data_IF_219612013726
#
_entry.id   IF_219612013726
#
_cell.length_a   1.000
_cell.length_b   1.000
_cell.length_c   1.000
_cell.angle_alpha   90.00
_cell.angle_beta   90.00
_cell.angle_gamma   90.00
#
_symmetry.space_group_name_H-M   'P 1'
#
loop_
_entity.id
_entity.type
_entity.pdbx_description
1 polymer ?
#
# COMPACT_ATOMS: atom_id res chain seq x y z
N UNK A 1 9.83 23.62 32.73
CA UNK A 1 8.83 22.26 32.76
C UNK A 1 9.19 22.43 31.18
N UNK A 2 9.27 21.14 30.76
CA UNK A 2 9.62 20.75 29.09
C UNK A 2 8.61 20.62 29.05
N UNK A 3 7.30 20.94 28.31
CA UNK A 3 6.06 20.28 28.19
C UNK A 3 6.16 19.11 27.53
N UNK A 4 5.66 17.49 28.19
CA UNK A 4 5.52 16.29 27.91
C UNK A 4 4.81 16.56 26.67
N UNK A 5 5.67 16.08 25.68
CA UNK A 5 5.27 15.99 24.21
C UNK A 5 3.71 15.12 24.11
N UNK A 6 3.01 15.43 23.74
CA UNK A 6 1.17 14.91 23.53
C UNK A 6 1.56 14.20 22.13
N UNK A 7 0.67 13.01 22.36
CA UNK A 7 -0.10 12.10 20.85
C UNK A 7 -1.46 12.09 21.25
N UNK A 8 -2.17 12.80 19.87
CA UNK A 8 -3.57 12.95 19.73
C UNK A 8 -3.75 11.57 18.44
N UNK A 9 -4.62 11.05 19.11
CA UNK A 9 -5.46 9.93 18.44
C UNK A 9 -7.08 10.30 17.83
N UNK A 10 -7.20 10.21 16.61
CA UNK A 10 -8.55 10.67 16.16
C UNK A 10 -9.45 9.65 15.22
N UNK A 11 -10.50 9.51 15.78
CA UNK A 11 -11.27 8.10 14.95
C UNK A 11 -12.09 9.00 13.82
N UNK A 12 -11.90 8.58 12.69
CA UNK A 12 -12.54 9.24 11.17
C UNK A 12 -13.80 8.53 10.83
N UNK A 13 -15.00 8.95 11.00
CA UNK A 13 -15.97 9.25 10.32
C UNK A 13 -16.23 9.94 8.76
N UNK A 14 -17.29 9.69 8.41
CA UNK A 14 -17.92 10.42 6.75
C UNK A 14 -17.82 11.56 7.54
N UNK A 15 -18.61 12.28 8.60
CA UNK A 15 -18.73 13.47 8.73
C UNK A 15 -17.99 14.08 9.78
N UNK A 16 -17.65 13.50 10.44
CA UNK A 16 -17.04 13.80 12.11
C UNK A 16 -15.45 13.49 12.37
N UNK A 17 -15.21 13.87 12.90
CA UNK A 17 -13.42 13.61 13.54
C UNK A 17 -13.51 13.65 15.30
N UNK A 18 -13.61 12.52 15.73
CA UNK A 18 -13.36 12.37 17.13
C UNK A 18 -11.87 12.43 17.78
N UNK A 19 -11.44 13.24 18.13
CA UNK A 19 -10.19 13.43 18.78
C UNK A 19 -10.07 13.80 20.44
N UNK A 20 -8.60 12.91 20.54
CA UNK A 20 -8.35 12.91 21.97
C UNK A 20 -6.62 13.00 22.29
N UNK A 21 -6.06 13.32 23.28
CA UNK A 21 -5.20 13.74 23.99
C UNK A 21 -5.09 12.82 25.31
N UNK A 22 -3.38 12.49 24.86
CA UNK A 22 -2.75 11.53 25.60
C UNK A 22 -1.25 12.37 25.95
N UNK A 23 -0.68 13.03 27.12
CA UNK A 23 -1.32 11.94 28.71
C UNK A 23 -2.70 13.51 28.72
N UNK A 24 -3.55 12.91 29.06
CA UNK A 24 -4.86 13.67 29.72
C UNK A 24 -5.94 12.68 28.68
N UNK A 25 -7.40 13.28 29.11
CA UNK A 25 -8.32 12.96 28.11
C UNK A 25 -9.20 13.83 27.85
N UNK A 26 -8.58 15.00 27.40
CA UNK A 26 -9.24 16.14 27.19
C UNK A 26 -10.22 15.55 25.31
N UNK A 27 -11.30 15.54 25.16
CA UNK A 27 -11.82 14.73 23.87
C UNK A 27 -12.16 15.97 23.26
N UNK A 28 -12.60 16.15 21.90
CA UNK A 28 -13.41 17.51 21.39
C UNK A 28 -13.51 16.74 19.51
N UNK A 29 -14.83 16.82 19.18
CA UNK A 29 -15.34 16.77 18.03
C UNK A 29 -15.59 17.68 16.99
N UNK A 30 -15.13 17.51 15.76
CA UNK A 30 -15.04 18.50 14.58
C UNK A 30 -15.71 17.65 13.64
N UNK A 31 -15.64 18.52 12.73
CA UNK A 31 -16.74 18.28 11.37
C UNK A 31 -15.61 17.61 10.51
N UNK A 32 -15.62 16.69 9.07
CA UNK A 32 -14.37 16.03 8.73
C UNK A 32 -14.69 17.00 7.15
N UNK A 33 -15.07 18.26 7.46
CA UNK A 33 -14.49 19.43 6.35
C UNK A 33 -13.33 20.19 6.56
N UNK A 34 -13.37 21.05 5.56
CA UNK A 34 -12.60 22.37 5.93
C UNK A 34 -12.26 23.13 6.75
N UNK A 35 -13.56 23.59 7.66
CA UNK A 35 -13.60 24.21 8.54
C UNK A 35 -13.08 23.43 10.09
N UNK A 36 -13.68 22.16 10.16
CA UNK A 36 -13.69 21.39 11.00
C UNK A 36 -11.92 21.04 11.43
N UNK A 37 -11.50 20.66 10.23
CA UNK A 37 -10.03 20.57 10.05
C UNK A 37 -9.08 21.75 10.52
N UNK A 38 -9.72 22.86 10.36
CA UNK A 38 -8.70 24.13 10.66
C UNK A 38 -9.55 24.50 12.08
N UNK A 39 -10.47 24.17 12.61
CA UNK A 39 -10.96 24.09 14.35
C UNK A 39 -9.90 22.97 14.73
N UNK A 40 -9.86 21.56 14.42
CA UNK A 40 -8.96 20.60 14.60
C UNK A 40 -7.20 21.66 15.12
N UNK A 41 -6.95 22.18 14.01
CA UNK A 41 -5.18 22.60 14.02
C UNK A 41 -5.48 23.82 15.56
N UNK A 42 -6.54 24.26 15.40
CA UNK A 42 -6.41 25.67 16.08
C UNK A 42 -6.61 24.81 17.77
N UNK A 43 -7.38 24.05 18.04
CA UNK A 43 -7.87 23.15 19.08
C UNK A 43 -6.37 22.46 19.75
N UNK A 44 -5.56 21.77 18.88
CA UNK A 44 -4.57 21.37 18.82
C UNK A 44 -3.28 22.99 19.53
N UNK A 45 -3.33 23.54 18.38
CA UNK A 45 -2.92 25.02 19.12
C UNK A 45 -1.01 24.90 19.24
N UNK A 46 -0.28 25.36 20.28
CA UNK A 46 1.02 25.65 19.93
C UNK A 46 1.85 24.25 20.75
N UNK A 47 0.73 23.31 21.00
CA UNK A 47 1.18 21.99 22.22
C UNK A 47 2.50 21.52 21.30
N UNK A 48 3.40 21.07 22.03
CA UNK A 48 4.18 19.69 21.51
C UNK A 48 3.56 18.48 21.13
N UNK A 49 3.43 18.20 19.91
CA UNK A 49 2.91 17.18 19.90
C UNK A 49 3.79 16.01 18.77
N UNK A 50 3.89 14.73 19.40
CA UNK A 50 4.73 13.99 19.16
C UNK A 50 4.41 12.92 17.89
N UNK A 51 3.13 12.92 18.01
CA UNK A 51 2.26 11.96 16.88
C UNK A 51 0.45 12.44 16.98
N UNK A 52 0.45 12.34 15.64
CA UNK A 52 -1.08 12.15 15.76
C UNK A 52 -1.82 10.76 14.85
N UNK A 53 -2.22 10.04 15.59
CA UNK A 53 -2.60 8.78 14.91
C UNK A 53 -3.77 8.51 14.70
N UNK A 54 -4.39 7.97 13.73
CA UNK A 54 -5.55 8.25 13.22
C UNK A 54 -5.82 6.40 12.45
N UNK A 55 -6.80 5.80 12.29
CA UNK A 55 -7.11 4.29 11.37
C UNK A 55 -7.30 5.02 10.29
N UNK A 56 -6.75 4.50 9.11
CA UNK A 56 -7.12 4.40 7.36
C UNK A 56 -8.63 3.24 7.45
N UNK A 57 -10.11 4.04 7.49
CA UNK A 57 -11.46 3.73 7.05
C UNK A 57 -11.69 4.36 5.99
N UNK A 58 -11.82 3.54 4.81
CA UNK A 58 -12.18 3.93 3.19
C UNK A 58 -11.80 5.34 2.94
N UNK A 59 -12.27 6.46 2.00
CA UNK A 59 -11.83 7.64 1.43
C UNK A 59 -11.63 8.65 2.90
N UNK A 60 -12.28 8.90 3.99
CA UNK A 60 -12.50 9.99 5.19
C UNK A 60 -11.73 10.63 5.18
N UNK A 61 -10.54 9.56 5.35
CA UNK A 61 -9.06 9.98 6.13
C UNK A 61 -7.98 10.95 5.01
N UNK A 62 -8.09 11.14 4.02
CA UNK A 62 -7.64 11.58 2.47
C UNK A 62 -7.57 13.06 3.02
N UNK A 63 -8.57 13.78 3.59
CA UNK A 63 -8.37 15.41 3.20
C UNK A 63 -7.68 15.76 4.57
N UNK A 64 -8.13 15.19 5.77
CA UNK A 64 -7.52 15.28 7.29
C UNK A 64 -6.01 15.03 7.31
N UNK A 65 -5.11 13.89 6.52
CA UNK A 65 -3.88 13.75 6.36
C UNK A 65 -3.27 14.68 5.56
N UNK A 66 -3.21 14.99 4.78
CA UNK A 66 -3.04 15.97 3.70
C UNK A 66 -3.24 17.35 4.31
N UNK A 67 -4.21 17.82 5.26
CA UNK A 67 -3.96 18.90 5.64
C UNK A 67 -2.93 18.57 6.96
N UNK A 68 -3.24 17.99 7.53
CA UNK A 68 -2.16 18.47 8.56
C UNK A 68 -0.33 18.32 8.86
N UNK A 69 -0.67 17.04 7.32
CA UNK A 69 0.65 17.09 6.97
C UNK A 69 1.16 18.51 6.09
N UNK A 70 0.60 18.68 5.71
CA UNK A 70 1.04 20.47 4.63
C UNK A 70 0.97 21.33 6.20
N UNK A 71 0.34 21.26 7.36
CA UNK A 71 0.78 22.22 8.45
C UNK A 71 1.98 21.35 8.99
N UNK A 72 2.83 20.68 8.79
CA UNK A 72 4.12 20.23 9.58
C UNK A 72 3.59 18.91 10.48
N UNK A 73 2.34 18.71 10.76
CA UNK A 73 2.37 18.07 11.90
C UNK A 73 2.68 16.05 11.40
N UNK A 74 3.30 15.45 12.93
CA UNK A 74 3.23 14.39 12.70
C UNK A 74 2.84 13.50 12.32
N UNK A 75 1.92 13.17 11.31
CA UNK A 75 0.90 12.49 11.21
C UNK A 75 1.01 10.65 10.80
N UNK A 76 0.34 9.79 11.41
CA UNK A 76 0.34 8.23 11.57
C UNK A 76 -0.43 7.63 11.56
N UNK A 77 -0.38 7.36 10.01
CA UNK A 77 -1.68 6.24 9.35
C UNK A 77 -1.55 4.93 10.03
N UNK A 78 -2.17 4.21 10.74
CA UNK A 78 -2.29 3.20 11.21
C UNK A 78 -3.54 1.91 10.84
N UNK A 79 -2.71 0.87 10.59
CA UNK A 79 -3.29 -0.31 10.16
C UNK A 79 -5.21 -0.36 11.21
N UNK A 80 -6.17 -0.66 11.12
CA UNK A 80 -7.61 -0.82 11.66
C UNK A 80 -7.13 -2.08 12.68
N UNK A 81 -6.39 -3.28 12.35
CA UNK A 81 -6.23 -4.56 12.60
C UNK A 81 -5.60 -4.30 13.77
N UNK A 82 -4.42 -3.56 13.72
CA UNK A 82 -3.80 -3.34 14.66
C UNK A 82 -4.13 -2.59 15.73
N UNK A 83 -4.66 -1.39 15.38
CA UNK A 83 -5.41 -0.91 16.36
C UNK A 83 -6.27 -1.30 17.40
N UNK A 84 -7.01 -2.35 16.65
CA UNK A 84 -8.26 -3.28 17.40
C UNK A 84 -7.85 -4.36 18.05
N UNK A 85 -6.75 -5.04 17.44
CA UNK A 85 -5.70 -5.80 18.49
C UNK A 85 -4.70 -5.16 20.00
N UNK A 86 -4.65 -3.69 19.37
CA UNK A 86 -4.19 -3.32 20.75
C UNK A 86 -5.17 -3.00 21.91
N UNK A 87 -6.76 -2.53 21.12
CA UNK A 87 -7.80 -2.19 21.70
C UNK A 87 -8.20 -3.38 22.96
N UNK A 88 -8.30 -4.59 22.15
CA UNK A 88 -8.53 -5.67 22.55
C UNK A 88 -7.49 -6.51 23.59
N UNK A 89 -5.65 -6.33 23.38
CA UNK A 89 -5.48 -6.52 24.42
C UNK A 89 -5.27 -5.44 25.81
N UNK A 90 -5.36 -4.21 25.77
CA UNK A 90 -5.64 -3.46 26.73
C UNK A 90 -7.24 -3.51 27.81
N UNK A 91 -7.95 -4.53 27.38
CA UNK A 91 -9.55 -4.84 27.79
C UNK A 91 -10.55 -3.46 27.74
N UNK A 92 -9.88 -2.83 26.77
CA UNK A 92 -11.08 -1.46 26.22
C UNK A 92 -12.35 -2.65 25.58
N UNK A 93 -13.69 -2.77 26.57
CA UNK A 93 -14.56 -3.20 25.84
C UNK A 93 -15.65 -2.31 25.35
N UNK A 94 -15.66 -1.08 25.71
CA UNK A 94 -16.55 0.00 25.29
C UNK A 94 -16.46 0.82 23.99
N UNK A 95 -17.17 0.64 22.99
CA UNK A 95 -17.00 1.33 21.76
C UNK A 95 -17.87 2.46 21.40
N UNK A 96 -16.89 3.37 22.21
CA UNK A 96 -17.76 4.49 21.82
C UNK A 96 -16.35 5.51 20.61
N UNK A 97 -16.76 6.49 19.84
CA UNK A 97 -15.92 7.53 19.17
C UNK A 97 -14.93 8.03 19.79
N UNK A 98 -14.98 8.36 21.20
CA UNK A 98 -13.81 9.13 22.16
C UNK A 98 -13.17 8.12 22.52
N UNK A 99 -13.90 6.51 22.94
CA UNK A 99 -12.44 5.79 23.35
C UNK A 99 -11.92 5.09 22.94
N UNK A 100 -12.57 5.11 21.21
CA UNK A 100 -11.62 4.93 20.14
C UNK A 100 -10.60 5.85 19.95
N UNK A 101 -10.67 7.20 20.13
CA UNK A 101 -9.64 8.31 19.80
C UNK A 101 -8.96 8.24 20.92
N UNK A 102 -8.87 7.91 21.88
CA UNK A 102 -8.37 8.14 23.51
C UNK A 102 -6.91 6.52 23.09
N UNK A 103 -7.80 5.23 22.70
CA UNK A 103 -7.04 3.69 22.73
C UNK A 103 -5.82 4.49 21.29
N UNK A 104 -6.49 5.23 20.51
CA UNK A 104 -5.40 5.49 19.70
C UNK A 104 -3.98 6.40 19.68
N UNK A 105 -4.95 7.26 20.64
CA UNK A 105 -3.44 8.41 21.10
C UNK A 105 -2.89 7.30 22.20
N UNK A 106 -3.27 6.25 22.77
CA UNK A 106 -2.17 5.49 23.83
C UNK A 106 -1.62 4.61 23.13
N UNK A 107 -2.00 4.11 21.77
CA UNK A 107 -1.38 3.14 20.86
C UNK A 107 0.14 4.03 20.44
N UNK A 108 -0.53 4.91 19.98
CA UNK A 108 0.48 6.25 19.47
C UNK A 108 1.81 6.25 20.32
N UNK A 109 1.70 5.93 21.74
CA UNK A 109 2.83 6.15 22.86
C UNK A 109 3.47 4.98 23.05
N UNK A 110 2.58 3.77 22.70
CA UNK A 110 2.70 2.37 23.26
C UNK A 110 3.84 1.81 22.12
N UNK A 111 3.85 2.02 21.02
CA UNK A 111 3.94 1.09 19.99
C UNK A 111 4.61 2.20 18.67
N UNK A 112 4.51 3.34 19.36
CA UNK A 112 5.47 4.83 18.23
C UNK A 112 6.08 4.48 16.95
N UNK A 113 4.50 3.88 16.30
CA UNK A 113 4.47 4.56 14.77
C UNK A 113 4.77 4.94 14.12
N UNK A 114 5.64 4.94 13.41
CA UNK A 114 6.30 5.79 11.98
C UNK A 114 5.32 6.82 11.33
N UNK A 115 5.77 8.39 11.86
CA UNK A 115 5.42 9.33 10.91
C UNK A 115 5.80 9.05 9.38
N UNK A 116 4.38 9.35 8.84
CA UNK A 116 4.32 8.92 7.35
C UNK A 116 3.69 10.32 6.90
N UNK A 117 4.57 10.81 5.91
CA UNK A 117 3.81 12.20 4.77
C UNK A 117 2.78 11.21 4.19
N UNK A 118 1.59 11.93 3.80
CA UNK A 118 0.39 12.09 2.86
C UNK A 118 0.84 11.99 1.48
N UNK A 119 0.17 10.78 0.96
CA UNK A 119 0.73 10.84 -0.75
C UNK A 119 0.15 12.63 -1.34
N UNK A 120 1.03 12.80 -2.17
CA UNK A 120 0.55 14.30 -3.46
C UNK A 120 -0.99 13.96 -3.53
N UNK A 121 -1.06 14.76 -4.06
CA UNK A 121 -2.55 15.01 -4.58
C UNK A 121 -2.32 13.80 -5.49
N UNK A 122 -1.81 14.12 -6.80
CA UNK A 122 -1.13 13.39 -8.21
C UNK A 122 -0.65 11.97 -7.83
N UNK A 123 -0.35 11.71 -6.85
CA UNK A 123 0.26 10.22 -5.40
C UNK A 123 -1.18 9.55 -5.52
N UNK A 124 -2.20 10.01 -4.65
CA UNK A 124 -3.41 9.48 -4.40
C UNK A 124 -4.71 9.49 -5.81
N UNK A 125 -4.09 10.44 -6.91
CA UNK A 125 -4.80 9.95 -8.15
C UNK A 125 -4.07 9.04 -9.19
N UNK A 126 -3.06 8.50 -8.89
CA UNK A 126 -2.84 7.63 -9.53
C UNK A 126 -2.81 6.21 -8.86
N UNK A 127 -3.08 6.20 -7.53
CA UNK A 127 -3.43 5.61 -6.88
C UNK A 127 -5.13 4.98 -6.72
N UNK A 128 -6.03 5.96 -7.22
CA UNK A 128 -7.07 5.31 -7.48
C UNK A 128 -7.23 5.17 -8.74
N UNK A 129 -6.64 5.51 -9.74
CA UNK A 129 -6.42 5.06 -11.22
C UNK A 129 -6.11 3.62 -11.23
N UNK A 130 -4.74 3.18 -10.30
CA UNK A 130 -4.26 1.96 -10.82
C UNK A 130 -5.19 1.18 -9.97
N UNK A 131 -5.99 1.43 -8.62
CA UNK A 131 -6.93 0.57 -8.20
C UNK A 131 -8.18 0.38 -8.81
N UNK A 132 -9.03 1.25 -9.27
CA UNK A 132 -10.07 1.29 -10.49
C UNK A 132 -9.71 0.15 -11.66
N UNK A 133 -8.32 0.38 -12.18
CA UNK A 133 -7.69 -0.99 -13.29
C UNK A 133 -7.85 -2.05 -12.83
N UNK A 134 -7.28 -1.92 -11.43
CA UNK A 134 -7.19 -3.64 -11.11
C UNK A 134 -8.60 -3.82 -10.86
N UNK A 135 -9.69 -3.31 -10.37
CA UNK A 135 -10.86 -3.54 -10.25
C UNK A 135 -11.50 -4.12 -11.38
N UNK A 136 -11.72 -3.36 -12.18
CA UNK A 136 -11.76 -3.62 -13.94
C UNK A 136 -11.07 -4.93 -14.37
N UNK A 137 -10.16 -5.23 -14.07
CA UNK A 137 -9.54 -6.30 -14.45
C UNK A 137 -10.16 -7.57 -13.71
N UNK A 138 -10.32 -7.34 -12.82
CA UNK A 138 -11.25 -8.85 -12.02
C UNK A 138 -12.28 -8.93 -12.44
N UNK A 139 -13.07 -7.74 -12.64
CA UNK A 139 -14.46 -7.97 -13.23
C UNK A 139 -14.48 -8.52 -14.79
N UNK A 140 -13.63 -8.17 -15.57
CA UNK A 140 -12.96 -8.83 -16.86
C UNK A 140 -12.49 -10.20 -16.78
N UNK A 141 -12.20 -10.72 -16.00
CA UNK A 141 -12.09 -12.27 -15.74
C UNK A 141 -13.06 -12.41 -15.14
N UNK A 142 -13.74 -12.06 -14.54
CA UNK A 142 -15.10 -12.70 -14.00
C UNK A 142 -16.34 -12.86 -14.92
N UNK A 143 -16.29 -11.83 -16.09
CA UNK A 143 -17.01 -11.84 -17.28
C UNK A 143 -16.81 -13.10 -18.30
N UNK A 144 -15.50 -13.17 -18.32
CA UNK A 144 -14.86 -14.08 -19.33
C UNK A 144 -15.47 -15.79 -18.86
N UNK A 145 -15.23 -15.70 -17.89
CA UNK A 145 -16.20 -17.05 -16.66
C UNK A 145 -17.28 -17.10 -17.26
N UNK A 146 -18.03 -16.31 -16.98
CA UNK A 146 -18.94 -16.22 -17.04
C UNK A 146 -19.66 -16.16 -18.16
N UNK A 147 -19.09 -15.46 -19.55
CA UNK A 147 -19.20 -15.86 -20.45
C UNK A 147 -19.16 -17.63 -21.20
N UNK A 148 -17.82 -18.49 -20.43
CA UNK A 148 -17.50 -19.48 -20.78
C UNK A 148 -18.32 -20.44 -20.13
N UNK A 149 -19.39 -19.93 -19.35
CA UNK A 149 -20.36 -20.94 -18.40
C UNK A 149 -21.78 -20.49 -19.08
N UNK A 150 -22.45 -19.79 -19.75
CA UNK A 150 -23.25 -19.11 -20.30
C UNK A 150 -23.64 -19.57 -21.69
N UNK A 151 -25.02 -20.39 -22.00
CA UNK A 151 -25.39 -20.70 -23.11
C UNK A 151 -26.65 -20.37 -23.95
N UNK A 152 -27.08 -19.22 -23.04
CA UNK A 152 -28.58 -18.62 -23.33
C UNK A 152 -28.04 -17.39 -24.18
N UNK A 153 -28.61 -16.96 -25.30
CA UNK A 153 -28.01 -16.48 -26.17
C UNK A 153 -28.61 -14.96 -25.73
N UNK A 154 -29.63 -14.62 -25.23
CA UNK A 154 -29.42 -13.26 -24.40
C UNK A 154 -28.41 -13.01 -23.94
N UNK A 155 -28.35 -13.29 -22.84
CA UNK A 155 -27.39 -13.31 -21.42
C UNK A 155 -25.75 -12.91 -22.03
N UNK A 156 -25.65 -13.80 -23.48
CA UNK A 156 -24.51 -13.74 -24.21
C UNK A 156 -24.23 -13.00 -24.57
N UNK A 157 -25.34 -12.38 -25.35
CA UNK A 157 -25.24 -10.85 -25.76
C UNK A 157 -24.53 -9.55 -24.68
N UNK A 158 -25.88 -10.10 -23.72
CA UNK A 158 -25.34 -8.94 -22.58
C UNK A 158 -24.04 -8.91 -21.94
N UNK A 159 -23.00 -9.99 -22.13
CA UNK A 159 -21.81 -10.53 -21.43
C UNK A 159 -20.95 -10.04 -22.55
N UNK A 160 -21.40 -10.38 -23.84
CA UNK A 160 -20.40 -9.60 -24.70
C UNK A 160 -20.25 -8.12 -24.60
N UNK A 161 -21.36 -7.67 -24.61
CA UNK A 161 -21.68 -6.00 -24.48
C UNK A 161 -20.89 -5.77 -22.88
N UNK A 162 -20.80 -6.06 -21.97
CA UNK A 162 -20.48 -6.02 -20.49
C UNK A 162 -18.83 -6.04 -20.61
N UNK A 163 -18.47 -7.03 -21.51
CA UNK A 163 -17.15 -7.30 -21.86
C UNK A 163 -15.93 -6.15 -22.12
N UNK A 164 -17.11 -5.52 -23.72
CA UNK A 164 -16.37 -4.64 -24.54
C UNK A 164 -16.06 -3.84 -23.23
N UNK A 165 -17.48 -2.65 -22.63
CA UNK A 165 -17.25 -1.99 -22.03
C UNK A 165 -16.25 -1.89 -20.79
N UNK A 166 -16.25 -3.38 -20.15
CA UNK A 166 -14.65 -3.63 -19.05
C UNK A 166 -13.51 -2.73 -19.62
N UNK A 167 -13.56 -3.11 -20.88
CA UNK A 167 -11.91 -3.41 -21.98
C UNK A 167 -11.64 -2.18 -22.55
N UNK A 168 -12.74 -1.51 -23.02
CA UNK A 168 -13.07 0.31 -23.42
C UNK A 168 -12.49 0.95 -21.95
N UNK A 169 -13.74 0.80 -20.24
CA UNK A 169 -13.24 0.98 -19.29
C UNK A 169 -11.37 1.30 -19.30
N UNK A 170 -11.27 -0.24 -19.30
CA UNK A 170 -9.17 0.09 -19.05
C UNK A 170 -8.51 0.69 -19.87
N UNK A 171 -8.82 0.57 -20.84
CA UNK A 171 -7.90 1.43 -22.08
C UNK A 171 -8.07 2.92 -21.69
N UNK A 172 -9.26 3.00 -21.21
CA UNK A 172 -9.43 4.75 -20.90
C UNK A 172 -7.96 5.31 -19.76
N UNK A 173 -8.56 4.50 -18.66
CA UNK A 173 -7.61 4.22 -17.60
C UNK A 173 -6.39 4.18 -17.28
N UNK A 174 -6.04 3.35 -18.83
CA UNK A 174 -4.42 3.16 -18.92
C UNK A 174 -3.79 4.37 -19.72
N UNK A 175 -4.80 5.19 -20.71
CA UNK A 175 -4.48 6.16 -21.16
C UNK A 175 -4.03 7.88 -19.98
N UNK A 176 -5.13 7.13 -18.83
CA UNK A 176 -5.62 8.66 -18.06
C UNK A 176 -3.79 8.13 -17.15
N UNK A 177 -3.82 6.88 -16.79
CA UNK A 177 -2.50 6.61 -15.73
C UNK A 177 -1.18 7.40 -16.82
N UNK A 178 -0.86 6.96 -17.61
CA UNK A 178 0.13 7.07 -18.89
C UNK A 178 0.11 8.92 -18.61
N UNK A 179 -0.59 9.55 -19.20
CA UNK A 179 -0.54 11.28 -19.34
C UNK A 179 -0.34 11.77 -17.96
N UNK A 180 -0.61 10.89 -16.82
CA UNK A 180 -0.53 11.64 -15.15
C UNK A 180 0.61 11.20 -14.69
N UNK A 181 1.66 10.45 -15.12
CA UNK A 181 2.65 9.98 -15.15
C UNK A 181 4.06 10.93 -15.95
N UNK A 182 3.28 11.11 -17.11
CA UNK A 182 4.67 11.93 -18.65
C UNK A 182 3.77 13.38 -17.78
N UNK A 183 3.08 14.06 -17.60
CA UNK A 183 2.96 15.06 -16.82
C UNK A 183 3.54 15.29 -15.66
N UNK A 184 4.52 14.73 -14.98
CA UNK A 184 5.11 14.68 -13.58
C UNK A 184 6.80 13.70 -13.94
N UNK A 185 7.64 14.94 -14.45
CA UNK A 185 9.20 14.51 -14.92
C UNK A 185 9.65 13.15 -13.89
N UNK A 186 9.41 13.53 -12.22
CA UNK A 186 10.04 12.44 -11.78
C UNK A 186 9.32 11.50 -11.48
N UNK A 187 8.24 11.16 -11.54
CA UNK A 187 7.27 9.53 -11.82
C UNK A 187 7.73 9.16 -13.15
N UNK A 188 7.74 10.03 -14.46
CA UNK A 188 7.90 9.73 -15.76
C UNK A 188 9.65 9.23 -15.66
N UNK A 189 10.31 9.94 -15.10
CA UNK A 189 11.95 8.95 -14.99
C UNK A 189 12.00 7.94 -14.29
N UNK A 190 11.28 7.81 -13.06
CA UNK A 190 11.12 6.59 -12.08
C UNK A 190 10.90 5.71 -12.82
N UNK A 191 9.55 5.89 -13.68
CA UNK A 191 8.75 4.54 -14.50
C UNK A 191 9.68 4.13 -15.37
N UNK A 192 10.20 5.02 -16.48
CA UNK A 192 11.18 4.48 -17.58
C UNK A 192 12.43 3.31 -16.70
N UNK A 193 13.30 3.92 -15.60
CA UNK A 193 14.10 3.15 -14.78
C UNK A 193 12.93 1.28 -14.77
N UNK A 194 12.00 1.80 -13.88
CA UNK A 194 11.18 0.43 -13.98
C UNK A 194 11.34 -0.54 -14.83
N UNK A 195 10.55 0.13 -16.06
CA UNK A 195 10.55 -0.20 -17.59
C UNK A 195 11.88 -1.05 -17.92
N UNK A 196 13.09 -0.72 -17.71
CA UNK A 196 14.14 -1.41 -18.13
C UNK A 196 14.80 -2.53 -17.61
N UNK A 197 13.83 -3.14 -16.60
CA UNK A 197 13.45 -4.36 -15.57
C UNK A 197 13.11 -5.39 -16.74
N UNK A 198 14.19 -6.42 -17.39
CA UNK A 198 13.16 -7.63 -17.78
C UNK A 198 12.43 -8.16 -17.27
N UNK A 199 11.18 -7.99 -17.79
CA UNK A 199 9.95 -8.75 -17.07
C UNK A 199 8.62 -7.39 -16.85
N UNK A 200 8.94 -6.61 -16.51
CA UNK A 200 8.62 -5.33 -15.88
C UNK A 200 8.00 -4.28 -17.31
N UNK A 201 6.68 -4.76 -17.09
CA UNK A 201 5.82 -3.75 -17.80
C UNK A 201 4.96 -2.76 -17.63
N UNK A 202 4.73 -1.84 -18.36
CA UNK A 202 3.74 -1.12 -17.92
C UNK A 202 2.95 -0.52 -16.86
N UNK A 203 1.65 -1.68 -16.71
CA UNK A 203 1.01 -2.72 -15.80
C UNK A 203 1.74 -2.36 -14.29
N UNK A 204 3.05 -2.96 -14.32
CA UNK A 204 3.34 -3.42 -13.07
C UNK A 204 3.86 -1.74 -12.71
N UNK A 205 5.11 -1.67 -13.35
CA UNK A 205 5.90 -0.24 -13.14
C UNK A 205 4.79 0.60 -12.83
N UNK A 206 3.49 0.99 -13.25
CA UNK A 206 2.02 1.88 -13.02
C UNK A 206 1.90 1.35 -11.41
N UNK A 207 1.82 0.21 -11.06
CA UNK A 207 1.53 -0.47 -9.74
C UNK A 207 2.32 -0.19 -9.09
N UNK A 208 3.31 -0.58 -9.08
CA UNK A 208 4.63 -0.28 -8.37
C UNK A 208 4.71 1.16 -7.65
N UNK A 209 4.79 2.04 -8.75
CA UNK A 209 4.95 3.72 -8.56
C UNK A 209 3.64 4.02 -7.71
N UNK A 210 2.10 3.70 -8.14
CA UNK A 210 1.14 3.93 -7.43
C UNK A 210 1.27 3.63 -5.67
N UNK A 211 1.74 1.98 -5.79
CA UNK A 211 1.27 1.47 -4.29
C UNK A 211 2.65 1.32 -3.64
N UNK A 212 3.35 1.99 -4.32
CA UNK A 212 5.24 1.82 -3.20
C UNK A 212 5.65 3.22 -3.71
N UNK A 213 5.38 4.50 -3.33
CA UNK A 213 6.15 5.70 -3.61
C UNK A 213 7.24 5.68 -2.81
N UNK A 214 7.72 4.71 -1.81
CA UNK A 214 8.90 4.50 -1.31
C UNK A 214 9.72 4.14 -1.84
N UNK A 215 9.62 2.91 -2.85
CA UNK A 215 10.30 2.75 -3.52
C UNK A 215 11.18 3.22 -4.27
N UNK A 216 12.82 3.44 -3.85
CA UNK A 216 14.02 3.77 -3.75
C UNK A 216 14.79 4.39 -2.27
N UNK A 217 13.82 4.85 -1.47
CA UNK A 217 14.47 4.98 -0.20
C UNK A 217 14.54 4.22 0.74
N UNK A 218 14.26 2.86 0.25
CA UNK A 218 14.05 2.13 1.38
C UNK A 218 15.35 0.93 1.91
N UNK A 219 16.10 0.72 2.50
CA UNK A 219 16.58 -0.57 2.90
C UNK A 219 16.24 -1.68 2.53
N UNK A 220 18.09 -2.79 2.65
CA UNK A 220 18.14 -3.72 2.05
C UNK A 220 16.78 -4.67 2.74
N UNK A 221 15.91 -5.87 1.79
CA UNK A 221 14.51 -6.05 2.62
C UNK A 221 13.56 -5.43 3.19
N UNK A 222 13.76 -4.13 3.24
CA UNK A 222 12.20 -3.52 3.20
C UNK A 222 11.59 -3.24 2.25
N UNK A 223 11.75 -2.90 0.76
CA UNK A 223 10.55 -3.78 -0.21
C UNK A 223 10.36 -5.23 -0.51
N UNK A 224 10.86 -6.04 -0.24
CA UNK A 224 10.01 -7.44 0.02
C UNK A 224 9.09 -7.34 1.19
N UNK A 225 9.49 -6.69 2.54
CA UNK A 225 8.63 -7.09 3.29
C UNK A 225 7.58 -6.09 3.12
N UNK A 226 7.20 -4.86 2.87
CA UNK A 226 6.64 -4.19 2.44
C UNK A 226 5.83 -4.55 1.47
N UNK A 227 6.32 -4.84 0.15
CA UNK A 227 5.59 -6.06 -0.67
C UNK A 227 5.04 -7.29 -0.35
N UNK A 228 5.19 -7.90 0.95
CA UNK A 228 4.46 -8.92 1.58
C UNK A 228 5.07 -10.17 0.99
N UNK A 229 6.50 -10.03 0.82
CA UNK A 229 7.55 -11.39 0.12
C UNK A 229 8.30 -11.85 0.79
N UNK A 230 8.34 -10.79 2.26
CA UNK A 230 9.79 -11.72 3.25
C UNK A 230 8.98 -12.69 3.59
N UNK A 231 9.76 -13.67 3.98
CA UNK A 231 9.50 -14.98 4.68
C UNK A 231 9.35 -14.81 6.14
N UNK A 232 8.16 -15.10 6.76
CA UNK A 232 8.03 -15.12 8.49
C UNK A 232 8.28 -16.57 8.59
N UNK A 233 9.53 -16.73 9.51
CA UNK A 233 9.99 -17.95 10.09
C UNK A 233 8.79 -18.09 11.39
N UNK A 234 8.90 -19.34 11.33
CA UNK A 234 7.82 -19.93 12.46
C UNK A 234 8.63 -21.15 13.09
N UNK A 235 9.41 -20.87 14.19
CA UNK A 235 10.13 -21.52 14.92
C UNK A 235 9.64 -21.47 16.59
N UNK A 236 9.49 -22.59 17.54
CA UNK A 236 8.96 -22.25 18.66
C UNK A 236 10.06 -23.38 19.41
N UNK A 237 11.30 -23.32 20.50
CA UNK A 237 12.45 -24.09 21.11
C UNK A 237 12.65 -25.06 19.79
N UNK A 238 13.08 -26.36 19.71
CA UNK A 238 12.79 -26.97 18.99
C UNK A 238 12.28 -27.38 17.69
N UNK A 239 11.34 -26.93 17.57
CA UNK A 239 10.02 -26.90 16.65
C UNK A 239 10.59 -25.72 15.42
N UNK A 240 10.91 -26.46 14.60
CA UNK A 240 10.50 -25.91 12.93
C UNK A 240 9.93 -26.38 11.87
N UNK A 241 8.94 -24.85 11.88
CA UNK A 241 7.86 -25.01 11.18
C UNK A 241 7.88 -24.07 9.65
N UNK A 242 7.43 -24.54 8.73
CA UNK A 242 7.16 -24.23 7.20
C UNK A 242 7.11 -22.49 7.29
N UNK A 243 8.39 -21.79 7.10
CA UNK A 243 8.39 -20.34 6.84
C UNK A 243 7.41 -19.73 5.80
N UNK A 244 7.02 -18.79 6.09
CA UNK A 244 5.40 -18.43 5.51
C UNK A 244 5.35 -16.92 4.70
N UNK A 245 5.19 -16.27 3.69
CA UNK A 245 5.21 -14.61 3.40
C UNK A 245 3.32 -14.63 3.87
N UNK A 246 3.47 -13.34 4.63
CA UNK A 246 2.27 -13.23 5.22
C UNK A 246 2.26 -11.65 5.32
N UNK A 247 1.16 -10.70 4.79
CA UNK A 247 1.23 -9.81 5.46
C UNK A 247 1.48 -8.67 4.01
N UNK A 248 1.98 -7.30 4.21
CA UNK A 248 2.78 -6.53 3.36
C UNK A 248 1.62 -5.79 2.37
N UNK A 249 1.76 -5.11 1.55
CA UNK A 249 0.66 -4.83 0.30
C UNK A 249 0.44 -5.48 -0.80
N UNK A 250 -0.46 -6.85 -0.39
CA UNK A 250 -1.04 -7.45 -1.09
C UNK A 250 -1.02 -7.67 -2.91
N UNK A 251 -1.76 -5.99 -3.17
CA UNK A 251 -1.70 -5.87 -4.31
C UNK A 251 -0.38 -5.52 -5.45
N UNK A 252 0.88 -5.13 -4.47
CA UNK A 252 2.71 -5.60 -4.82
C UNK A 252 2.79 -6.70 -5.20
N UNK A 253 2.55 -7.77 -4.28
CA UNK A 253 2.38 -8.98 -4.49
C UNK A 253 1.68 -9.97 -5.96
N UNK A 254 0.31 -9.19 -6.02
CA UNK A 254 -0.19 -9.91 -6.79
C UNK A 254 0.80 -9.46 -8.52
N UNK A 255 0.63 -8.20 -8.48
CA UNK A 255 1.52 -7.71 -9.42
C UNK A 255 3.14 -7.98 -9.71
N UNK A 256 3.65 -8.59 -8.68
CA UNK A 256 4.88 -8.98 -9.31
C UNK A 256 5.03 -10.39 -9.77
N UNK A 257 3.68 -11.08 -9.64
CA UNK A 257 3.95 -12.35 -10.01
C UNK A 257 4.11 -13.04 -11.65
N UNK A 258 3.62 -11.96 -12.43
CA UNK A 258 3.60 -12.14 -14.00
C UNK A 258 5.15 -11.31 -14.35
N UNK A 259 5.75 -10.40 -14.00
CA UNK A 259 6.99 -10.30 -14.03
C UNK A 259 7.88 -11.28 -13.63
N UNK A 260 7.62 -12.01 -12.68
CA UNK A 260 8.69 -12.63 -12.56
C UNK A 260 8.20 -14.16 -12.97
N UNK A 261 6.98 -14.38 -13.37
CA UNK A 261 7.43 -15.55 -14.57
C UNK A 261 8.13 -15.04 -16.00
N UNK A 262 8.17 -13.73 -16.45
CA UNK A 262 8.27 -13.73 -17.86
C UNK A 262 9.93 -13.31 -17.19
N UNK A 263 10.18 -12.95 -15.92
CA UNK A 263 11.69 -12.64 -16.08
C UNK A 263 12.27 -14.12 -15.49
N UNK A 264 12.06 -15.18 -14.79
CA UNK A 264 12.31 -16.63 -15.39
C UNK A 264 12.76 -16.99 -16.95
N UNK A 265 11.64 -16.87 -17.56
CA UNK A 265 12.25 -17.00 -19.50
C UNK A 265 13.39 -16.73 -19.72
N UNK A 266 13.63 -15.34 -19.46
CA UNK A 266 14.25 -14.26 -20.20
C UNK A 266 15.31 -13.71 -19.22
N UNK A 267 15.36 -13.64 -18.21
CA UNK A 267 16.51 -13.00 -17.17
C UNK A 267 17.97 -14.40 -16.82
N UNK A 268 18.78 -14.65 -17.20
CA UNK A 268 19.34 -15.95 -17.09
C UNK A 268 19.75 -15.81 -15.51
N UNK A 269 20.37 -14.88 -14.69
CA UNK A 269 20.62 -14.61 -13.91
C UNK A 269 19.00 -15.33 -13.03
N UNK A 270 18.25 -14.83 -13.01
CA UNK A 270 16.71 -15.06 -12.10
C UNK A 270 16.82 -16.02 -12.56
N UNK A 271 16.98 -16.82 -13.83
CA UNK A 271 16.74 -17.86 -14.21
C UNK A 271 17.52 -18.98 -13.31
N UNK A 272 18.79 -18.66 -13.30
CA UNK A 272 19.05 -19.18 -12.65
C UNK A 272 18.97 -20.22 -11.38
N UNK A 273 18.65 -18.74 -10.33
CA UNK A 273 18.24 -18.56 -8.97
C UNK A 273 16.82 -19.56 -8.91
N UNK A 274 15.58 -19.33 -9.88
CA UNK A 274 14.55 -20.63 -10.16
C UNK A 274 15.19 -22.11 -10.11
N UNK A 275 15.97 -21.86 -11.09
CA UNK A 275 15.96 -23.41 -11.44
C UNK A 275 17.20 -24.11 -9.78
N UNK A 276 18.07 -23.29 -9.55
CA UNK A 276 18.45 -23.76 -8.45
C UNK A 276 17.97 -24.23 -7.26
N UNK A 277 16.98 -23.38 -6.91
CA UNK A 277 15.70 -23.67 -5.74
C UNK A 277 15.18 -24.48 -6.11
N UNK A 278 14.23 -25.09 -7.25
CA UNK A 278 13.80 -26.04 -7.61
C UNK A 278 14.52 -27.41 -7.67
N UNK A 279 15.91 -27.45 -8.12
CA UNK A 279 17.07 -28.70 -7.87
C UNK A 279 17.09 -28.66 -6.96
N UNK A 280 16.81 -28.24 -5.27
CA UNK A 280 16.75 -28.73 -4.09
C UNK A 280 15.18 -28.83 -3.75
N UNK A 281 14.75 -29.64 -4.15
CA UNK A 281 13.60 -29.91 -3.99
C UNK A 281 12.66 -28.57 -3.42
N UNK A 282 12.81 -27.42 -3.54
CA UNK A 282 11.67 -26.51 -3.05
C UNK A 282 10.12 -26.31 -4.03
N UNK A 283 8.92 -26.13 -3.48
CA UNK A 283 7.86 -26.00 -4.31
C UNK A 283 8.40 -25.09 -5.61
N UNK A 284 7.37 -25.22 -6.42
CA UNK A 284 8.03 -24.01 -7.61
C UNK A 284 7.34 -22.53 -7.28
N UNK A 285 6.30 -22.57 -6.58
CA UNK A 285 5.87 -21.38 -6.07
C UNK A 285 6.34 -20.45 -5.07
N UNK A 286 7.57 -21.10 -4.05
CA UNK A 286 8.40 -20.86 -3.37
C UNK A 286 9.10 -20.08 -4.37
N UNK A 287 9.86 -20.83 -5.26
CA UNK A 287 10.97 -20.06 -5.86
C UNK A 287 10.62 -19.13 -6.66
N UNK A 288 8.98 -19.08 -7.47
CA UNK A 288 8.54 -18.31 -7.88
C UNK A 288 8.68 -16.76 -6.92
N UNK A 289 8.08 -16.77 -5.81
CA UNK A 289 8.01 -15.89 -4.90
C UNK A 289 9.83 -15.07 -4.39
N UNK A 290 10.41 -16.24 -4.40
CA UNK A 290 11.94 -15.89 -4.63
C UNK A 290 12.55 -14.85 -5.49
N UNK A 291 11.81 -15.03 -6.84
CA UNK A 291 12.12 -14.54 -8.04
C UNK A 291 11.25 -13.20 -7.79
N UNK A 292 10.13 -12.89 -7.28
CA UNK A 292 9.24 -11.67 -6.91
C UNK A 292 9.90 -10.92 -5.57
N UNK A 293 10.48 -11.26 -4.75
CA UNK A 293 11.77 -10.97 -3.64
C UNK A 293 12.64 -10.10 -4.19
N UNK A 294 13.16 -10.65 -5.65
CA UNK A 294 14.64 -10.45 -6.17
C UNK A 294 14.37 -8.37 -6.75
N UNK A 295 12.95 -9.22 -7.75
CA UNK A 295 12.62 -8.20 -8.66
C UNK A 295 12.02 -7.27 -7.99
N UNK A 296 11.53 -7.15 -6.87
CA UNK A 296 10.89 -5.36 -5.89
C UNK A 296 12.54 -5.14 -5.17
N UNK A 297 13.37 -5.78 -4.65
CA UNK A 297 15.04 -4.96 -4.27
C UNK A 297 15.65 -4.79 -5.08
N UNK A 298 15.41 -5.22 -6.76
CA UNK A 298 16.01 -4.54 -8.00
C UNK A 298 15.60 -3.39 -8.11
N UNK A 299 14.51 -3.23 -8.46
CA UNK A 299 13.85 -2.04 -8.65
C UNK A 299 13.70 -1.20 -7.60
N UNK A 300 14.43 -1.26 -6.07
CA UNK A 300 14.16 -0.33 -4.80
C UNK A 300 15.85 0.35 -5.48
N UNK A 301 16.93 -0.59 -5.63
CA UNK A 301 18.01 -0.65 -5.97
C UNK A 301 18.41 0.34 -7.08
N UNK A 302 17.87 0.52 -8.03
CA UNK A 302 17.76 1.06 -9.91
C UNK A 302 17.12 1.87 -9.24
N UNK A 303 16.33 1.99 -8.45
CA UNK A 303 15.99 3.73 -8.34
C UNK A 303 16.37 4.45 -7.37
N UNK A 304 17.38 3.82 -6.44
CA UNK A 304 17.90 4.46 -5.24
C UNK A 304 19.25 5.08 -6.21
N UNK A 305 19.61 4.02 -7.08
CA UNK A 305 21.26 4.36 -7.48
C UNK A 305 20.81 5.31 -9.02
N UNK A 306 19.39 5.58 -8.82
CA UNK A 306 19.04 6.37 -10.28
C UNK A 306 19.64 6.00 -11.52
N UNK A 307 19.73 4.58 -12.11
CA UNK A 307 20.04 3.84 -13.09
C UNK A 307 19.21 3.00 -13.75
N UNK A 308 19.00 3.16 -14.95
CA UNK A 308 18.55 2.03 -15.86
C UNK A 308 19.39 0.34 -15.61
N UNK A 309 18.67 -0.80 -15.16
CA UNK A 309 18.94 -1.85 -15.44
C UNK A 309 20.12 -2.17 -16.97
N UNK A 310 20.83 -2.98 -16.41
CA UNK A 310 21.88 -3.20 -17.29
C UNK A 310 22.22 -4.90 -16.93
N UNK A 311 22.43 -5.80 -18.10
CA UNK A 311 22.80 -7.01 -18.04
C UNK A 311 24.32 -6.95 -17.18
N UNK A 312 24.32 -7.85 -16.28
CA UNK A 312 26.11 -8.33 -15.57
C UNK A 312 27.06 -8.42 -16.61
N UNK A 313 27.32 -7.75 -16.90
CA UNK A 313 28.69 -8.22 -17.67
C UNK A 313 29.48 -9.45 -17.12
N UNK A 314 29.64 -10.21 -17.69
CA UNK A 314 30.33 -11.91 -17.23
C UNK A 314 31.87 -11.70 -16.60
#
# INVERSE_FOLDING_TARGET
>A
MRDTPITIGIDVSKDHLDAALHPGSATRRFDNDAAGHTALRRWIGKRAVARIVFEATGIYHRALERRLTQAGLPVCKVNPRQARRFAEATGTLAKTDRVDALMLARFGVALEPAIRQAPSEKQAELAELVAAREGLSRDRTRTLNRKAATENGLLLRQTRHRLRQIEAQIAAIDKAVAALIDAEPVMAHRRDILLSIPGVGATTAHALLANMPELGSMEEGQAGALAGLAPITRQSGTWQGKSVIRGGRAQLRRALYMPALVAIRHNPDLKRQYDALVARGKPAMLAITAVMRKLIVLANALLRQDRSWAPKIA
#
